data_IF_649458967114
#
_entry.id   IF_649458967114
#
_cell.length_a   1.000
_cell.length_b   1.000
_cell.length_c   1.000
_cell.angle_alpha   90.00
_cell.angle_beta   90.00
_cell.angle_gamma   90.00
#
_symmetry.space_group_name_H-M   'P 1'
#
loop_
_entity.id
_entity.type
_entity.pdbx_description
1 polymer ?
#
# COMPACT_ATOMS: atom_id res chain seq x y z
N UNK A 1 -8.33 70.44 -20.87
CA UNK A 1 -8.70 69.84 -19.99
C UNK A 1 -9.40 68.93 -21.64
N UNK A 2 -9.55 68.03 -21.85
CA UNK A 2 -8.87 66.54 -21.71
C UNK A 2 -9.81 65.89 -21.36
N UNK A 3 -9.98 64.42 -21.64
CA UNK A 3 -10.59 63.27 -21.50
C UNK A 3 -12.36 63.18 -21.94
N UNK A 4 -12.52 61.85 -22.58
CA UNK A 4 -11.98 60.92 -23.24
C UNK A 4 -12.79 60.01 -23.50
N UNK A 5 -12.63 59.71 -25.07
CA UNK A 5 -14.20 59.00 -26.22
C UNK A 5 -13.62 57.33 -25.55
N UNK A 6 -14.69 56.56 -24.78
CA UNK A 6 -14.43 55.81 -24.89
C UNK A 6 -15.45 54.71 -25.53
N UNK A 7 -14.55 53.99 -26.41
CA UNK A 7 -14.50 53.03 -27.53
C UNK A 7 -14.89 51.53 -26.68
N UNK A 8 -16.18 51.19 -26.81
CA UNK A 8 -16.84 50.05 -27.16
C UNK A 8 -16.52 49.12 -28.10
N UNK A 9 -15.44 47.77 -27.38
CA UNK A 9 -15.06 46.79 -28.00
C UNK A 9 -16.37 46.04 -28.64
N UNK A 10 -16.72 45.61 -29.65
CA UNK A 10 -17.73 44.70 -30.02
C UNK A 10 -16.73 43.49 -29.64
N UNK A 11 -17.44 42.51 -28.65
CA UNK A 11 -16.86 41.08 -28.53
C UNK A 11 -17.56 39.90 -29.79
N UNK A 12 -16.65 39.54 -30.51
CA UNK A 12 -17.44 38.25 -31.56
C UNK A 12 -18.05 37.52 -30.92
N UNK A 13 -19.69 37.33 -30.91
CA UNK A 13 -19.91 35.53 -31.08
C UNK A 13 -19.59 34.41 -31.45
N UNK A 14 -18.68 33.69 -30.11
CA UNK A 14 -18.64 32.39 -31.21
C UNK A 14 -19.69 31.06 -30.77
N UNK A 15 -19.94 31.04 -32.58
CA UNK A 15 -20.84 30.23 -32.94
C UNK A 15 -21.01 28.51 -32.43
N UNK A 16 -22.16 27.99 -31.54
CA UNK A 16 -22.18 27.04 -30.89
C UNK A 16 -22.25 26.20 -32.35
N UNK A 17 -21.24 25.42 -33.31
CA UNK A 17 -21.22 24.74 -34.33
C UNK A 17 -21.52 22.80 -33.69
N UNK A 18 -22.21 22.51 -33.21
CA UNK A 18 -23.16 21.21 -33.67
C UNK A 18 -21.88 20.24 -34.44
N UNK A 19 -21.54 19.51 -33.87
CA UNK A 19 -20.88 18.59 -34.62
C UNK A 19 -21.61 16.88 -34.43
N UNK A 20 -22.06 16.69 -35.52
CA UNK A 20 -22.99 15.59 -35.92
C UNK A 20 -22.24 14.25 -35.78
N UNK A 21 -23.11 13.80 -34.44
CA UNK A 21 -22.95 12.38 -34.39
C UNK A 21 -23.36 11.02 -35.06
N UNK A 22 -22.30 11.14 -36.19
CA UNK A 22 -22.93 9.85 -37.19
C UNK A 22 -22.51 8.63 -36.34
N UNK A 23 -23.64 7.99 -36.13
CA UNK A 23 -23.83 6.68 -35.98
C UNK A 23 -23.73 5.40 -37.09
N UNK A 24 -22.36 4.64 -37.43
CA UNK A 24 -22.25 3.53 -38.00
C UNK A 24 -21.74 2.56 -37.30
N UNK A 25 -22.50 1.54 -37.52
CA UNK A 25 -22.31 0.12 -36.53
C UNK A 25 -21.15 -0.60 -36.23
N UNK A 26 -20.82 -1.05 -35.31
CA UNK A 26 -20.03 -2.22 -34.97
C UNK A 26 -21.07 -3.24 -34.41
N UNK A 27 -21.92 -4.17 -35.42
CA UNK A 27 -21.99 -5.51 -35.26
C UNK A 27 -20.97 -6.21 -34.72
N UNK A 28 -21.23 -7.53 -33.65
CA UNK A 28 -20.63 -8.40 -33.58
C UNK A 28 -20.25 -8.95 -32.18
N UNK A 29 -21.04 -10.32 -32.14
CA UNK A 29 -20.93 -10.77 -30.57
C UNK A 29 -19.92 -11.24 -30.29
N UNK A 30 -19.08 -11.16 -28.86
CA UNK A 30 -18.37 -12.20 -28.10
C UNK A 30 -18.12 -11.19 -27.01
N UNK A 31 -18.79 -12.02 -26.20
CA UNK A 31 -19.14 -11.55 -24.26
C UNK A 31 -18.10 -12.87 -23.81
N UNK A 32 -16.68 -12.57 -23.94
CA UNK A 32 -16.19 -13.21 -23.16
C UNK A 32 -15.08 -12.25 -22.64
N UNK A 33 -14.30 -11.81 -21.74
CA UNK A 33 -12.99 -12.15 -20.89
C UNK A 33 -12.84 -11.38 -19.45
N UNK A 34 -13.44 -12.27 -18.44
CA UNK A 34 -12.43 -12.85 -17.41
C UNK A 34 -12.58 -11.75 -16.29
N UNK A 35 -13.47 -11.97 -15.34
CA UNK A 35 -12.63 -11.57 -14.14
C UNK A 35 -11.68 -12.05 -13.42
N UNK A 36 -10.65 -11.49 -13.47
CA UNK A 36 -9.39 -12.21 -12.75
C UNK A 36 -9.90 -12.51 -11.66
N UNK A 37 -9.75 -13.28 -11.05
CA UNK A 37 -9.73 -13.37 -9.52
C UNK A 37 -8.25 -12.99 -9.16
N UNK A 38 -9.08 -12.14 -7.95
CA UNK A 38 -7.87 -11.78 -6.41
C UNK A 38 -7.21 -12.68 -6.25
N UNK A 39 -7.46 -13.81 -5.92
CA UNK A 39 -6.45 -14.91 -5.63
C UNK A 39 -5.37 -15.25 -6.70
N UNK A 40 -5.61 -14.91 -8.32
CA UNK A 40 -4.90 -14.78 -8.80
C UNK A 40 -3.62 -13.77 -9.18
N UNK A 41 -4.09 -12.57 -8.88
CA UNK A 41 -3.35 -11.52 -8.93
C UNK A 41 -2.31 -11.59 -7.59
N UNK A 42 -2.85 -12.16 -6.26
CA UNK A 42 -1.83 -12.45 -5.59
C UNK A 42 -0.92 -13.55 -5.24
N UNK A 43 -1.33 -14.74 -6.10
CA UNK A 43 -0.16 -15.78 -6.63
C UNK A 43 0.26 -15.52 -7.69
N UNK A 44 0.32 -14.40 -8.66
CA UNK A 44 1.37 -14.16 -9.90
C UNK A 44 2.10 -13.26 -9.19
N UNK A 45 2.11 -12.22 -8.33
CA UNK A 45 2.94 -11.83 -7.72
C UNK A 45 3.91 -12.63 -6.59
N UNK A 46 3.76 -13.75 -6.26
CA UNK A 46 3.97 -13.88 -5.29
C UNK A 46 5.57 -14.83 -5.83
N UNK A 47 4.47 -14.96 -7.20
CA UNK A 47 5.89 -16.04 -7.97
C UNK A 47 6.41 -15.34 -8.67
N UNK A 48 6.87 -14.09 -8.73
CA UNK A 48 7.63 -13.08 -9.49
C UNK A 48 9.00 -12.33 -8.55
N UNK A 49 9.04 -13.19 -7.41
CA UNK A 49 9.66 -11.94 -6.17
C UNK A 49 11.00 -12.85 -5.52
N UNK A 50 10.66 -14.16 -5.91
CA UNK A 50 11.65 -15.63 -5.25
C UNK A 50 12.93 -15.65 -5.61
N UNK A 51 13.96 -14.84 -5.67
CA UNK A 51 15.40 -14.87 -5.65
C UNK A 51 15.62 -14.43 -4.52
N UNK A 52 16.76 -15.38 -4.22
CA UNK A 52 17.82 -15.40 -2.59
C UNK A 52 18.82 -14.77 -2.44
N UNK A 53 18.76 -14.34 -1.50
CA UNK A 53 20.28 -13.60 -1.15
C UNK A 53 20.48 -14.55 0.49
N UNK A 54 21.94 -14.71 0.46
CA UNK A 54 22.13 -15.33 1.46
C UNK A 54 23.32 -14.67 2.55
N UNK A 55 22.67 -13.98 3.34
CA UNK A 55 23.64 -14.06 4.80
C UNK A 55 23.45 -14.09 6.65
N UNK A 56 24.32 -13.44 7.15
CA UNK A 56 24.03 -14.34 8.42
C UNK A 56 23.33 -15.00 9.77
N UNK A 57 23.55 -16.40 9.74
CA UNK A 57 22.63 -16.64 11.05
C UNK A 57 22.73 -15.37 12.35
N UNK A 58 22.21 -14.94 13.09
CA UNK A 58 21.74 -14.40 14.12
C UNK A 58 20.50 -15.13 14.42
N UNK A 59 20.66 -15.99 15.32
CA UNK A 59 19.14 -16.88 16.10
C UNK A 59 18.13 -15.69 15.86
N UNK A 60 17.06 -16.31 15.17
CA UNK A 60 15.55 -15.10 15.24
C UNK A 60 14.61 -15.35 15.76
N UNK A 61 14.47 -16.54 16.14
CA UNK A 61 13.21 -17.56 16.61
C UNK A 61 12.43 -16.56 17.79
N UNK A 62 12.78 -15.82 18.51
CA UNK A 62 11.90 -15.53 19.73
C UNK A 62 11.31 -13.81 19.69
N UNK A 63 12.47 -13.29 19.11
CA UNK A 63 12.02 -11.58 19.03
C UNK A 63 11.21 -11.60 18.76
N UNK A 64 10.23 -10.19 19.29
CA UNK A 64 9.14 -10.00 18.28
C UNK A 64 9.18 -9.18 17.48
N UNK A 65 9.19 -9.50 16.27
CA UNK A 65 9.09 -8.95 15.00
C UNK A 65 8.63 -7.23 15.04
N UNK A 66 7.66 -7.13 16.12
CA UNK A 66 7.14 -5.72 16.15
C UNK A 66 7.01 -5.29 17.47
N UNK A 67 7.25 -4.03 17.76
CA UNK A 67 7.80 -3.51 18.92
C UNK A 67 7.74 -2.17 19.47
N UNK A 68 6.97 -1.60 20.33
CA UNK A 68 7.12 -0.64 20.79
C UNK A 68 8.22 0.50 20.47
N UNK A 69 8.80 1.65 20.50
CA UNK A 69 9.29 1.74 20.73
C UNK A 69 9.85 2.14 21.81
N UNK A 70 11.01 1.84 22.69
CA UNK A 70 11.65 1.79 24.07
C UNK A 70 11.86 3.40 24.90
N UNK A 71 11.93 4.22 23.62
CA UNK A 71 12.39 5.58 24.23
C UNK A 71 10.94 6.27 23.88
N UNK A 72 10.28 5.91 23.92
CA UNK A 72 8.32 6.60 23.81
C UNK A 72 7.44 5.71 25.03
N UNK A 73 8.07 4.89 25.84
CA UNK A 73 7.38 4.14 27.15
C UNK A 73 7.01 5.09 27.93
N UNK A 74 5.96 5.14 28.56
CA UNK A 74 4.88 6.13 29.03
C UNK A 74 4.50 6.92 28.62
N UNK A 75 4.69 7.56 27.41
CA UNK A 75 4.11 8.62 26.56
C UNK A 75 3.40 8.31 25.32
N UNK A 76 2.01 9.29 25.13
CA UNK A 76 1.40 9.37 24.53
C UNK A 76 1.39 8.99 23.02
N UNK A 77 2.60 8.52 22.77
CA UNK A 77 3.77 8.52 21.68
C UNK A 77 3.79 6.99 21.38
N UNK A 78 3.72 6.56 22.35
CA UNK A 78 4.40 5.06 22.88
C UNK A 78 3.53 3.69 21.59
N UNK A 79 1.92 3.77 21.62
CA UNK A 79 0.92 3.26 20.98
C UNK A 79 0.88 3.88 19.15
N UNK A 80 1.62 5.29 19.22
CA UNK A 80 1.61 5.86 17.74
C UNK A 80 2.89 5.32 16.80
N UNK A 81 3.75 5.10 17.95
CA UNK A 81 4.95 4.42 16.94
C UNK A 81 5.73 2.97 17.23
N UNK A 82 5.92 2.49 16.38
CA UNK A 82 6.49 0.88 16.52
C UNK A 82 7.64 0.83 15.53
N UNK A 83 8.29 0.02 15.29
CA UNK A 83 9.53 -0.49 14.91
C UNK A 83 9.07 -2.23 14.79
N UNK A 84 9.41 -2.65 13.20
CA UNK A 84 8.78 -3.53 12.38
C UNK A 84 10.60 -4.40 12.29
N UNK A 85 11.27 -5.47 12.99
CA UNK A 85 12.41 -5.89 12.53
C UNK A 85 12.14 -6.97 11.04
N UNK A 86 13.70 -6.55 10.31
CA UNK A 86 13.78 -7.58 9.30
C UNK A 86 14.82 -8.45 9.79
N UNK A 87 14.20 -9.81 8.89
CA UNK A 87 14.99 -10.75 8.52
C UNK A 87 16.88 -10.23 8.39
N UNK A 88 17.38 -9.37 7.96
CA UNK A 88 18.59 -8.49 8.05
C UNK A 88 18.68 -7.94 9.32
N UNK A 89 17.99 -8.04 10.25
CA UNK A 89 17.88 -7.09 11.69
C UNK A 89 17.82 -6.23 11.65
N UNK A 90 17.78 -5.26 11.01
CA UNK A 90 17.11 -3.53 10.43
C UNK A 90 16.07 -3.11 10.89
N UNK A 91 16.18 -2.00 11.99
CA UNK A 91 14.73 -1.99 12.37
C UNK A 91 13.84 -0.91 11.46
N UNK A 92 12.72 -0.77 11.53
CA UNK A 92 11.64 -0.35 10.37
C UNK A 92 10.96 0.60 10.79
N UNK A 93 11.09 1.94 11.51
CA UNK A 93 10.03 2.58 12.42
C UNK A 93 9.12 3.15 11.56
N UNK A 94 8.05 2.81 12.55
CA UNK A 94 6.07 2.83 11.41
C UNK A 94 5.30 3.89 12.56
N UNK A 95 4.58 5.27 11.91
CA UNK A 95 3.72 5.37 12.28
C UNK A 95 2.41 4.14 12.55
N UNK A 96 1.83 4.70 13.45
CA UNK A 96 0.43 3.41 13.44
C UNK A 96 -0.91 4.51 13.33
N UNK A 97 -1.89 4.07 12.50
CA UNK A 97 -3.10 4.54 12.69
C UNK A 97 -4.18 3.46 12.83
N UNK A 98 -4.93 3.50 14.02
CA UNK A 98 -6.17 2.59 13.69
C UNK A 98 -6.71 2.40 12.48
N UNK A 99 -7.55 1.30 12.02
CA UNK A 99 -8.55 1.25 10.77
C UNK A 99 -9.47 1.18 11.31
N UNK A 100 -10.38 2.20 10.75
CA UNK A 100 -11.69 2.84 11.53
C UNK A 100 -12.67 2.57 9.91
N UNK A 101 -13.54 1.21 9.64
CA UNK A 101 -14.04 1.24 8.48
C UNK A 101 -15.56 2.26 8.15
N UNK A 102 -15.50 3.18 9.17
CA UNK A 102 -16.39 4.17 8.72
C UNK A 102 -15.77 5.09 7.96
N UNK A 103 -14.10 5.31 7.99
CA UNK A 103 -13.77 6.60 7.44
C UNK A 103 -13.18 6.11 6.13
N UNK A 104 -12.91 7.32 5.41
CA UNK A 104 -12.67 6.86 3.73
C UNK A 104 -11.12 5.93 4.29
N UNK A 105 -11.38 5.22 2.85
CA UNK A 105 -10.01 4.29 3.14
C UNK A 105 -9.55 3.41 3.89
N UNK A 106 -10.42 3.46 5.01
CA UNK A 106 -10.78 2.35 5.92
C UNK A 106 -9.86 3.24 7.45
N UNK A 107 -9.19 4.56 7.65
CA UNK A 107 -8.50 5.14 8.24
C UNK A 107 -7.11 5.58 8.01
N UNK A 108 -7.13 4.73 6.53
CA UNK A 108 -4.98 5.07 6.24
C UNK A 108 -5.25 6.46 5.53
N UNK A 109 -3.91 7.20 5.86
CA UNK A 109 -3.67 8.38 5.55
C UNK A 109 -3.24 8.51 4.47
N UNK A 110 -3.28 9.26 3.13
CA UNK A 110 -2.51 9.87 1.93
C UNK A 110 -1.06 9.85 2.27
N UNK A 111 -0.19 9.09 1.81
CA UNK A 111 1.46 9.68 1.65
C UNK A 111 2.03 9.10 0.08
N UNK A 112 2.49 10.35 -0.60
CA UNK A 112 3.20 10.03 -1.77
C UNK A 112 4.19 8.85 -2.05
N UNK A 113 5.03 8.57 -1.05
CA UNK A 113 5.96 7.70 -0.91
C UNK A 113 6.15 7.02 0.75
N UNK A 114 5.87 5.62 0.55
CA UNK A 114 5.74 5.01 1.79
C UNK A 114 5.63 3.31 1.78
N UNK A 115 5.88 2.88 2.55
CA UNK A 115 5.44 1.87 2.44
C UNK A 115 4.60 1.58 4.06
N UNK A 116 2.88 0.49 2.98
CA UNK A 116 2.08 0.83 4.81
C UNK A 116 2.16 -0.65 4.74
N UNK A 117 2.24 -1.23 5.84
CA UNK A 117 1.85 -2.85 6.60
C UNK A 117 0.77 -2.49 6.97
N UNK A 118 -0.35 -3.57 6.37
CA UNK A 118 -1.32 -4.25 7.09
C UNK A 118 -0.99 -5.21 8.22
N UNK A 119 -1.41 -4.74 9.77
CA UNK A 119 -1.62 -5.29 10.60
C UNK A 119 -2.87 -5.98 11.41
N UNK A 120 -2.31 -6.91 11.65
CA UNK A 120 -3.98 -7.34 12.48
C UNK A 120 -3.36 -8.68 13.96
N UNK A 121 -4.42 -9.42 14.20
CA UNK A 121 -3.52 -10.03 15.67
C UNK A 121 -3.90 -11.42 15.15
N UNK A 122 -2.82 -12.27 15.48
CA UNK A 122 -3.13 -13.94 14.94
C UNK A 122 -3.86 -13.98 17.05
N UNK A 123 -4.15 -15.51 16.81
CA UNK A 123 -5.18 -16.11 17.71
C UNK A 123 -4.52 -15.77 19.76
N UNK A 124 -2.89 -15.63 19.35
CA UNK A 124 -2.46 -15.34 20.51
C UNK A 124 -2.38 -14.05 21.10
N UNK A 125 -2.86 -12.67 20.16
CA UNK A 125 -2.90 -11.53 20.25
C UNK A 125 -1.85 -10.74 20.09
N UNK A 126 -0.85 -11.94 18.94
CA UNK A 126 0.54 -10.97 18.92
C UNK A 126 0.18 -10.41 17.52
N UNK A 127 0.50 -9.34 17.06
CA UNK A 127 0.51 -8.43 15.95
C UNK A 127 1.50 -9.15 14.78
N UNK A 128 0.58 -9.36 13.43
CA UNK A 128 0.89 -9.95 11.97
C UNK A 128 0.66 -9.11 11.27
N UNK A 129 1.30 -9.54 9.89
CA UNK A 129 1.58 -8.86 9.27
C UNK A 129 0.65 -9.19 8.08
N UNK A 130 -0.50 -8.80 7.55
CA UNK A 130 -1.68 -9.42 6.69
C UNK A 130 -1.18 -8.88 5.52
N UNK A 131 -0.64 -7.11 4.92
CA UNK A 131 -0.69 -7.15 3.54
C UNK A 131 0.38 -6.61 3.28
N UNK A 132 1.51 -5.76 2.48
CA UNK A 132 1.99 -4.25 2.06
C UNK A 132 1.43 -3.85 0.91
N UNK A 133 1.35 -2.60 1.46
CA UNK A 133 1.31 -1.65 -0.34
C UNK A 133 2.73 -0.57 0.08
N UNK A 134 3.28 -0.68 -1.78
CA UNK A 134 4.34 0.16 -1.47
C UNK A 134 3.61 1.88 -2.20
N UNK A 135 3.00 2.82 -1.67
CA UNK A 135 2.87 4.03 -1.85
C UNK A 135 3.96 4.37 -3.07
N UNK A 136 3.41 5.15 -3.98
CA UNK A 136 4.68 6.14 -4.80
C UNK A 136 3.71 7.61 -5.53
N UNK A 137 4.18 8.15 -5.65
CA UNK A 137 3.62 9.55 -6.29
C UNK A 137 2.77 9.17 -7.49
N UNK A 138 1.78 9.67 -7.66
CA UNK A 138 1.19 9.51 -8.45
C UNK A 138 0.27 7.80 -8.78
N UNK A 139 0.54 7.31 -7.73
CA UNK A 139 0.02 5.80 -7.59
C UNK A 139 -1.43 5.68 -7.98
N UNK A 140 -1.97 4.32 -8.60
CA UNK A 140 -3.43 4.54 -8.97
C UNK A 140 -4.52 4.44 -7.62
N UNK A 141 -5.15 5.17 -7.07
CA UNK A 141 -6.20 5.06 -6.33
C UNK A 141 -7.24 3.67 -6.16
N UNK A 142 -7.97 3.56 -7.75
CA UNK A 142 -8.34 1.53 -7.80
C UNK A 142 -7.87 1.05 -6.99
N UNK A 143 -6.27 0.99 -6.92
CA UNK A 143 -5.62 0.02 -6.80
C UNK A 143 -5.29 -0.12 -5.18
N UNK A 144 -5.06 1.30 -4.16
CA UNK A 144 -5.12 1.61 -3.27
C UNK A 144 -6.53 1.24 -2.57
N UNK A 145 -7.75 1.77 -3.05
CA UNK A 145 -8.88 1.14 -2.72
C UNK A 145 -8.83 -0.20 -2.70
N UNK A 146 -8.59 -1.24 -3.49
CA UNK A 146 -8.77 -2.49 -3.69
C UNK A 146 -7.63 -3.87 -2.73
N UNK A 147 -6.55 -2.70 -2.24
CA UNK A 147 -5.91 -2.95 -1.66
C UNK A 147 -6.30 -2.86 0.28
N UNK A 148 -7.11 -1.53 0.72
CA UNK A 148 -7.53 -1.59 1.58
C UNK A 148 -8.82 -2.25 1.77
N UNK A 149 -9.82 -2.92 0.79
CA UNK A 149 -10.40 -3.83 1.02
C UNK A 149 -10.02 -5.35 1.22
N UNK A 150 -8.73 -5.23 0.39
CA UNK A 150 -8.60 -6.44 0.45
C UNK A 150 -8.26 -6.83 2.29
N UNK A 151 -7.33 -5.84 2.45
CA UNK A 151 -6.76 -5.71 3.99
C UNK A 151 -7.52 -6.15 4.93
N UNK A 152 -8.55 -5.32 5.03
CA UNK A 152 -9.60 -5.29 5.99
C UNK A 152 -10.41 -6.22 6.14
N UNK A 153 -10.68 -7.17 5.12
CA UNK A 153 -11.32 -8.38 5.05
C UNK A 153 -10.31 -9.22 5.45
N UNK A 154 -9.13 -9.00 4.89
CA UNK A 154 -8.42 -10.39 5.64
C UNK A 154 -7.64 -10.23 7.42
N UNK A 155 -8.59 -9.25 7.90
CA UNK A 155 -8.43 -8.92 9.37
C UNK A 155 -7.63 -8.00 9.74
N UNK A 156 -6.79 -6.70 8.98
CA UNK A 156 -6.50 -5.90 9.27
C UNK A 156 -6.91 -4.99 10.27
N UNK A 157 -6.61 -4.75 11.67
CA UNK A 157 -6.54 -3.75 12.66
C UNK A 157 -6.25 -2.25 13.04
N UNK A 158 -4.81 -2.35 12.44
CA UNK A 158 -4.03 -0.98 12.26
C UNK A 158 -2.99 -1.10 11.15
N UNK A 159 -3.31 0.56 10.64
CA UNK A 159 -1.85 0.48 9.33
C UNK A 159 -0.69 0.64 10.22
N UNK A 160 0.25 0.08 9.85
CA UNK A 160 2.14 1.21 10.46
C UNK A 160 2.31 1.15 8.64
N UNK A 161 2.76 2.80 9.05
CA UNK A 161 3.48 3.50 7.86
C UNK A 161 4.76 3.62 7.92
N UNK A 162 5.57 3.39 7.38
CA UNK A 162 7.07 3.43 7.11
C UNK A 162 7.47 5.04 5.87
N UNK A 163 7.63 5.65 6.55
CA UNK A 163 8.18 7.04 5.50
C UNK A 163 9.24 6.98 5.10
N UNK A 164 10.33 6.85 5.65
CA UNK A 164 11.80 6.78 5.73
C UNK A 164 12.38 6.47 4.25
N UNK A 165 11.41 6.08 3.26
CA UNK A 165 12.29 5.30 2.08
C UNK A 165 11.89 5.71 1.25
N UNK A 166 12.33 7.22 0.51
CA UNK A 166 11.95 7.97 -0.98
C UNK A 166 12.20 7.34 -2.42
N UNK A 167 13.39 6.09 -2.36
CA UNK A 167 13.73 5.23 -3.46
C UNK A 167 12.95 4.28 -3.32
N UNK A 168 12.04 3.87 -4.32
CA UNK A 168 11.37 2.34 -4.69
C UNK A 168 11.99 1.23 -4.23
N UNK A 169 13.61 1.55 -5.04
CA UNK A 169 13.90 0.12 -4.64
C UNK A 169 14.48 -0.36 -2.73
N UNK A 170 14.60 1.40 -2.43
CA UNK A 170 14.97 0.77 -0.76
C UNK A 170 13.26 0.53 -0.35
N UNK A 171 12.14 0.83 -0.58
CA UNK A 171 11.18 0.44 -0.19
C UNK A 171 10.69 -0.85 -0.60
N UNK A 172 11.28 -1.26 -1.85
CA UNK A 172 10.93 -2.81 -2.31
C UNK A 172 11.86 -3.75 -1.38
N UNK A 173 13.17 -3.27 -1.21
CA UNK A 173 14.00 -4.49 -0.28
C UNK A 173 13.63 -4.13 1.24
N UNK A 174 12.75 -3.31 1.87
CA UNK A 174 12.21 -3.23 3.08
C UNK A 174 11.18 -4.23 2.94
N UNK A 175 10.28 -4.20 2.25
CA UNK A 175 9.52 -4.81 2.49
C UNK A 175 9.48 -6.06 2.30
N UNK A 176 10.58 -6.63 1.41
CA UNK A 176 11.17 -8.29 1.52
C UNK A 176 11.67 -8.53 2.56
N UNK A 177 12.45 -7.56 3.57
CA UNK A 177 13.16 -7.88 4.62
C UNK A 177 12.80 -7.87 5.50
N UNK A 178 11.76 -7.73 5.97
CA UNK A 178 9.85 -7.49 7.04
C UNK A 178 9.70 -8.85 6.80
N UNK A 179 9.26 -9.31 5.48
CA UNK A 179 7.82 -10.26 4.81
C UNK A 179 9.21 -11.52 4.77
N UNK A 180 10.72 -12.10 4.92
CA UNK A 180 10.96 -13.08 5.22
C UNK A 180 11.62 -13.08 6.54
N UNK A 181 10.64 -11.95 7.39
CA UNK A 181 11.40 -12.68 8.83
C UNK A 181 9.60 -12.82 9.66
N UNK A 182 8.53 -12.69 8.68
CA UNK A 182 7.53 -13.07 9.06
C UNK A 182 6.95 -14.30 8.31
N UNK A 183 7.75 -14.84 7.45
CA UNK A 183 7.49 -15.97 6.81
C UNK A 183 7.93 -17.13 7.61
N UNK A 184 7.05 -18.04 7.89
CA UNK A 184 7.21 -19.12 8.83
C UNK A 184 8.46 -20.20 7.97
N UNK A 185 9.41 -20.17 8.94
CA UNK A 185 10.32 -21.29 7.93
C UNK A 185 9.74 -22.70 7.80
N UNK A 186 9.55 -23.16 6.19
CA UNK A 186 8.72 -24.58 6.59
C UNK A 186 9.76 -25.17 7.19
N UNK A 187 9.52 -26.24 7.64
CA UNK A 187 10.61 -27.56 8.10
C UNK A 187 10.80 -27.90 6.63
N UNK A 188 11.71 -28.19 6.49
CA UNK A 188 12.12 -29.64 5.73
C UNK A 188 12.22 -30.43 6.78
N UNK A 189 11.45 -31.63 6.71
CA UNK A 189 11.33 -32.85 6.74
C UNK A 189 12.52 -33.47 6.28
N UNK A 190 13.70 -34.19 6.92
CA UNK A 190 14.54 -34.84 6.39
C UNK A 190 13.91 -35.90 5.93
N UNK A 191 14.03 -36.63 4.62
CA UNK A 191 13.87 -38.11 4.48
C UNK A 191 14.52 -38.77 5.72
N UNK A 192 13.72 -39.88 6.00
CA UNK A 192 13.56 -40.91 6.98
C UNK A 192 14.88 -42.22 6.40
#
# INVERSE_FOLDING_TARGET
MTMAKESRTDLPQTDLRRTDLRMTGFGGCAGSARAVSLLFLLRRWRERNARTVAAPRLKPADAPSNTALASLAGGDLEERFHAWRGRSGRRYICSVFPVDQRAADAGLPEFAEAIVIAVGQDIGGERRVVAFLQCEYGANALARQAFVAAAVKAGAQQWHVHLLTADPQKRRAAIEDIEALCRPAVPVLAPV
#
